data_IF_494205520001
#
_entry.id   IF_494205520001
#
_cell.length_a   1.000
_cell.length_b   1.000
_cell.length_c   1.000
_cell.angle_alpha   90.00
_cell.angle_beta   90.00
_cell.angle_gamma   90.00
#
_symmetry.space_group_name_H-M   'P 1'
#
loop_
_entity.id
_entity.type
_entity.pdbx_description
1 polymer ?
#
# COMPACT_ATOMS: atom_id res chain seq x y z
N UNK A 1 -17.09 -1.12 -18.33
CA UNK A 1 -16.62 -0.33 -17.95
C UNK A 1 -16.93 -0.38 -16.01
N UNK A 2 -15.87 -0.22 -15.64
CA UNK A 2 -15.77 -0.35 -13.76
C UNK A 2 -16.12 1.34 -13.47
N UNK A 3 -17.36 1.45 -12.65
CA UNK A 3 -17.95 2.65 -11.85
C UNK A 3 -17.40 2.56 -10.59
N UNK A 4 -16.11 3.86 -11.15
CA UNK A 4 -15.35 4.01 -10.04
C UNK A 4 -15.76 4.73 -8.91
N UNK A 5 -15.77 4.38 -7.48
CA UNK A 5 -16.47 5.58 -6.57
C UNK A 5 -16.03 6.72 -6.29
N UNK A 6 -16.95 7.87 -6.06
CA UNK A 6 -16.53 9.35 -6.29
C UNK A 6 -15.31 9.40 -5.49
N UNK A 7 -15.15 9.39 -3.69
CA UNK A 7 -13.74 9.76 -3.63
C UNK A 7 -12.54 9.24 -4.22
N UNK A 8 -13.00 7.72 -4.78
CA UNK A 8 -11.62 7.41 -5.81
C UNK A 8 -11.08 8.74 -7.00
N UNK A 9 -12.43 8.84 -7.80
CA UNK A 9 -11.70 9.95 -8.69
C UNK A 9 -11.06 11.11 -7.88
N UNK A 10 -11.43 11.61 -6.84
CA UNK A 10 -10.23 12.75 -5.72
C UNK A 10 -8.85 12.21 -6.12
N UNK A 11 -8.76 10.94 -5.99
CA UNK A 11 -7.17 10.66 -5.86
C UNK A 11 -6.24 11.58 -6.98
N UNK A 12 -4.96 11.96 -5.74
CA UNK A 12 -4.01 12.51 -7.12
C UNK A 12 -2.93 11.31 -7.13
N UNK A 13 -2.47 11.42 -8.29
CA UNK A 13 -1.98 10.66 -9.30
C UNK A 13 -0.57 11.44 -9.69
N UNK A 14 0.55 11.64 -9.15
CA UNK A 14 1.76 12.65 -9.21
C UNK A 14 3.14 12.15 -9.55
N UNK A 15 3.64 13.22 -10.32
CA UNK A 15 4.61 12.07 -10.49
C UNK A 15 6.36 12.39 -9.67
N UNK A 16 6.18 12.57 -8.64
CA UNK A 16 7.38 13.29 -7.67
C UNK A 16 8.84 12.83 -8.14
N UNK A 17 8.77 11.76 -8.61
CA UNK A 17 9.99 10.75 -8.54
C UNK A 17 10.46 10.25 -9.86
N UNK A 18 9.18 10.56 -10.75
CA UNK A 18 9.38 10.06 -11.85
C UNK A 18 8.18 8.60 -12.33
N UNK A 19 8.35 7.60 -11.32
CA UNK A 19 6.70 6.75 -11.46
C UNK A 19 5.73 7.97 -10.85
N UNK A 20 4.39 7.15 -11.13
CA UNK A 20 3.18 8.00 -10.50
C UNK A 20 3.57 7.26 -9.51
N UNK A 21 2.62 8.40 -8.42
CA UNK A 21 2.26 7.52 -7.27
C UNK A 21 0.99 8.29 -7.11
N UNK A 22 -0.02 7.35 -6.38
CA UNK A 22 -1.28 7.46 -6.17
C UNK A 22 -1.33 7.77 -4.71
N UNK A 23 -2.03 8.99 -4.55
CA UNK A 23 -2.82 9.22 -3.34
C UNK A 23 -3.75 9.54 -2.88
N UNK A 24 -4.36 9.05 -1.75
CA UNK A 24 -5.91 8.85 -1.33
C UNK A 24 -6.24 8.96 0.25
N UNK A 25 -7.08 9.88 0.69
CA UNK A 25 -7.68 10.08 1.86
C UNK A 25 -8.78 8.95 1.93
N UNK A 26 -8.76 8.07 2.52
CA UNK A 26 -9.76 6.82 2.35
C UNK A 26 -11.43 7.65 3.15
N UNK A 27 -12.39 7.08 2.34
CA UNK A 27 -13.48 7.45 3.17
C UNK A 27 -13.82 6.95 4.43
N UNK A 28 -14.22 7.91 5.35
CA UNK A 28 -14.39 7.10 7.15
C UNK A 28 -15.03 6.06 7.09
N UNK A 29 -16.17 5.35 6.09
CA UNK A 29 -16.71 4.34 6.27
C UNK A 29 -15.49 3.09 5.86
N UNK A 30 -14.61 3.29 4.97
CA UNK A 30 -14.01 2.48 4.09
C UNK A 30 -12.84 2.39 5.76
N UNK A 31 -12.17 3.32 6.26
CA UNK A 31 -11.10 3.09 6.82
C UNK A 31 -11.47 2.88 8.11
N UNK A 32 -12.55 2.72 8.55
CA UNK A 32 -13.10 1.79 9.76
C UNK A 32 -13.53 0.38 9.52
N UNK A 33 -13.56 0.04 8.73
CA UNK A 33 -13.77 -1.22 7.91
C UNK A 33 -12.48 -1.94 8.23
N UNK A 34 -11.37 -1.05 7.37
CA UNK A 34 -9.87 -1.21 7.76
C UNK A 34 -9.62 -1.16 9.32
N UNK A 35 -9.67 -0.52 9.68
CA UNK A 35 -9.28 -0.52 11.06
C UNK A 35 -10.26 -1.76 12.08
N UNK A 36 -11.41 -1.69 11.86
CA UNK A 36 -12.02 -3.35 12.74
C UNK A 36 -11.38 -4.70 12.42
N UNK A 37 -11.03 -4.33 10.78
CA UNK A 37 -10.84 -6.05 10.27
C UNK A 37 -8.79 -5.67 11.05
N UNK A 38 -8.56 -5.04 11.10
CA UNK A 38 -7.26 -5.07 11.78
C UNK A 38 -7.14 -5.09 13.34
N UNK A 39 -7.74 -4.88 14.20
CA UNK A 39 -7.94 -5.16 15.26
C UNK A 39 -8.48 -6.49 15.55
N UNK A 40 -9.77 -6.90 14.87
CA UNK A 40 -10.09 -8.49 14.66
C UNK A 40 -8.69 -9.38 14.25
N UNK A 41 -7.99 -9.31 13.31
CA UNK A 41 -6.58 -9.95 12.83
C UNK A 41 -5.87 -10.25 13.99
N UNK A 42 -5.89 -8.86 14.70
CA UNK A 42 -4.75 -8.67 16.31
C UNK A 42 -5.50 -9.60 17.41
N UNK A 43 -6.40 -9.77 17.40
CA UNK A 43 -7.23 -10.72 18.24
C UNK A 43 -7.32 -11.99 18.16
N UNK A 44 -7.18 -12.18 16.84
CA UNK A 44 -7.70 -14.01 16.42
C UNK A 44 -6.79 -14.60 16.81
N UNK A 45 -6.73 -15.82 17.00
CA UNK A 45 -5.72 -17.00 17.69
C UNK A 45 -4.97 -17.60 16.47
N UNK A 46 -5.89 -17.76 15.65
CA UNK A 46 -6.03 -18.68 14.09
C UNK A 46 -4.73 -17.76 13.25
N UNK A 47 -4.85 -16.23 13.41
CA UNK A 47 -3.92 -15.29 12.36
C UNK A 47 -2.82 -15.97 11.23
N UNK A 48 -2.61 -15.74 10.10
CA UNK A 48 -1.72 -16.46 9.17
C UNK A 48 -0.68 -15.59 9.34
N UNK A 49 0.89 -15.67 10.02
CA UNK A 49 1.95 -14.86 9.90
C UNK A 49 2.70 -14.73 8.46
N UNK A 50 2.80 -13.74 8.29
CA UNK A 50 3.31 -13.53 6.71
C UNK A 50 4.80 -13.23 6.78
N UNK A 51 5.38 -13.01 7.89
CA UNK A 51 6.75 -12.69 8.24
C UNK A 51 7.73 -13.51 7.38
N UNK A 52 7.69 -14.83 7.39
CA UNK A 52 8.27 -15.47 6.37
C UNK A 52 8.59 -14.50 4.51
N UNK A 53 7.66 -14.33 4.24
CA UNK A 53 7.23 -13.80 2.73
C UNK A 53 7.88 -12.32 3.20
N UNK A 54 8.41 -11.59 4.25
CA UNK A 54 8.36 -10.36 4.03
C UNK A 54 10.38 -10.21 4.67
N UNK A 55 10.61 -9.25 4.26
CA UNK A 55 12.26 -8.71 4.47
C UNK A 55 11.86 -8.23 6.10
N UNK A 56 11.40 -7.66 6.38
CA UNK A 56 10.56 -6.78 7.29
C UNK A 56 11.33 -6.97 8.65
N UNK A 57 12.25 -6.21 9.65
CA UNK A 57 12.59 -6.41 10.89
C UNK A 57 11.20 -6.61 11.99
N UNK A 58 10.10 -6.58 11.54
CA UNK A 58 9.00 -6.54 12.29
C UNK A 58 8.15 -7.81 12.85
N UNK A 59 7.80 -8.14 14.66
CA UNK A 59 7.36 -9.06 14.78
C UNK A 59 6.28 -9.43 14.74
N UNK A 60 5.39 -8.80 14.37
CA UNK A 60 3.84 -9.13 13.70
C UNK A 60 3.59 -8.82 12.15
N UNK A 61 3.27 -9.38 11.52
CA UNK A 61 3.21 -9.32 10.33
C UNK A 61 1.96 -10.26 9.97
N UNK A 62 0.80 -10.12 9.46
CA UNK A 62 -0.88 -11.29 9.68
C UNK A 62 -1.00 -10.94 7.79
N UNK A 63 -1.05 -11.99 7.38
CA UNK A 63 -1.69 -12.31 6.15
C UNK A 63 -3.29 -11.83 5.89
N UNK A 64 -4.12 -11.32 5.40
CA UNK A 64 -5.39 -11.21 5.42
C UNK A 64 -5.81 -12.21 3.87
N UNK A 65 -6.91 -12.96 4.00
CA UNK A 65 -7.47 -13.73 2.40
C UNK A 65 -8.41 -12.52 1.96
N UNK A 66 -8.52 -12.93 0.84
CA UNK A 66 -9.20 -11.99 -0.05
C UNK A 66 -10.72 -12.49 0.49
N UNK A 67 -11.14 -13.39 1.05
CA UNK A 67 -12.76 -13.73 1.64
C UNK A 67 -12.86 -12.74 2.75
N UNK A 68 -11.69 -12.35 3.62
CA UNK A 68 -12.12 -11.52 4.61
C UNK A 68 -12.08 -9.97 4.30
N UNK A 69 -11.62 -9.52 3.25
CA UNK A 69 -11.52 -8.15 2.82
C UNK A 69 -12.66 -8.12 1.94
N UNK A 70 -13.42 -9.10 2.07
CA UNK A 70 -14.75 -9.22 1.08
C UNK A 70 -15.75 -9.13 2.44
N UNK A 71 -15.80 -9.93 3.22
CA UNK A 71 -16.52 -9.84 4.66
C UNK A 71 -16.69 -8.20 5.08
N UNK A 72 -15.18 -6.99 4.94
CA UNK A 72 -15.62 -6.20 5.79
C UNK A 72 -16.00 -5.07 4.34
N UNK A 73 -16.35 -5.32 2.65
CA UNK A 73 -16.77 -4.68 2.32
C UNK A 73 -15.36 -3.82 1.51
N UNK A 74 -14.25 -4.08 1.61
CA UNK A 74 -13.16 -3.78 1.44
C UNK A 74 -12.35 -4.39 -0.13
N UNK A 75 -12.56 -5.04 -0.52
CA UNK A 75 -12.14 -5.89 -1.64
C UNK A 75 -12.71 -5.07 -2.58
N UNK A 76 -13.37 -4.86 -3.23
CA UNK A 76 -14.20 -4.37 -4.44
C UNK A 76 -13.77 -3.10 -4.53
N UNK A 77 -13.80 -2.31 -3.62
CA UNK A 77 -12.99 -0.13 -3.29
C UNK A 77 -11.82 -0.60 -3.55
N UNK A 78 -10.61 -1.44 -3.04
CA UNK A 78 -9.10 -1.51 -3.50
C UNK A 78 -9.13 -1.94 -4.70
N UNK A 79 -9.68 -2.70 -5.63
CA UNK A 79 -9.58 -3.16 -6.62
C UNK A 79 -9.89 -1.89 -7.38
N UNK A 80 -10.98 -1.12 -7.38
CA UNK A 80 -11.21 0.24 -7.78
C UNK A 80 -10.21 1.60 -8.08
N UNK A 81 -9.40 1.07 -6.91
CA UNK A 81 -8.68 1.98 -6.69
C UNK A 81 -7.25 1.76 -7.63
N UNK A 82 -6.82 0.53 -7.34
CA UNK A 82 -5.26 -0.11 -8.22
C UNK A 82 -6.05 0.00 -9.50
N UNK A 83 -7.67 -0.03 -10.44
CA UNK A 83 -8.27 0.34 -11.25
C UNK A 83 -7.68 1.75 -12.17
N UNK A 84 -8.10 2.40 -11.34
CA UNK A 84 -7.89 4.09 -11.57
C UNK A 84 -6.68 4.19 -11.38
N UNK A 85 -5.65 3.97 -10.28
CA UNK A 85 -4.07 4.51 -10.53
C UNK A 85 -3.93 3.90 -12.27
N UNK A 86 -3.83 2.48 -12.52
CA UNK A 86 -3.59 2.12 -13.36
C UNK A 86 -3.72 2.87 -14.94
N UNK A 87 -5.32 2.86 -14.91
CA UNK A 87 -5.84 4.20 -16.17
C UNK A 87 -4.82 5.37 -16.08
N UNK A 88 -5.10 5.68 -15.00
CA UNK A 88 -4.35 7.14 -14.81
C UNK A 88 -3.31 7.07 -14.93
N UNK A 89 -2.31 6.22 -15.06
CA UNK A 89 -0.70 5.78 -15.08
C UNK A 89 -0.36 5.95 -16.38
N UNK A 90 -0.80 5.39 -17.12
CA UNK A 90 -0.54 5.38 -19.05
C UNK A 90 -1.58 5.67 -19.68
N UNK A 91 -1.63 6.32 -20.76
CA UNK A 91 -2.22 6.45 -21.76
C UNK A 91 -2.33 4.77 -22.31
N UNK A 92 -1.40 4.15 -22.68
CA UNK A 92 -2.03 3.01 -23.51
C UNK A 92 -2.71 1.75 -22.33
N UNK A 93 -2.53 2.34 -20.86
CA UNK A 93 -3.47 1.00 -20.58
C UNK A 93 -4.72 1.63 -20.54
N UNK A 94 -5.18 3.01 -20.27
CA UNK A 94 -6.48 3.59 -20.60
C UNK A 94 -7.01 3.19 -22.00
N UNK A 95 -6.33 3.31 -22.92
CA UNK A 95 -6.78 2.57 -24.13
C UNK A 95 -7.21 1.20 -24.49
N UNK A 96 -6.46 0.05 -23.54
CA UNK A 96 -7.18 -1.08 -23.43
C UNK A 96 -7.43 -1.45 -22.37
N UNK A 97 -8.15 -0.34 -21.34
CA UNK A 97 -8.75 -0.84 -20.03
C UNK A 97 -10.11 -1.59 -20.53
N UNK A 98 -10.79 -2.00 -21.50
CA UNK A 98 -11.67 -3.07 -21.20
C UNK A 98 -10.74 -4.75 -21.15
N UNK A 99 -9.82 -4.48 -21.71
CA UNK A 99 -8.98 -5.73 -21.80
C UNK A 99 -8.23 -6.08 -20.48
N UNK A 100 -7.62 -5.08 -19.38
CA UNK A 100 -7.39 -5.23 -18.16
C UNK A 100 -8.13 -5.74 -17.65
N UNK A 101 -7.20 -6.88 -16.82
CA UNK A 101 -7.07 -8.13 -15.63
C UNK A 101 -6.18 -7.33 -14.69
N UNK A 102 -6.59 -7.29 -13.28
CA UNK A 102 -6.34 -7.18 -12.10
C UNK A 102 -6.50 -7.92 -11.46
N UNK A 103 -4.97 -8.47 -10.83
CA UNK A 103 -5.72 -9.84 -9.59
C UNK A 103 -4.43 -9.04 -8.41
N UNK A 104 -5.16 -9.02 -7.07
CA UNK A 104 -4.79 -8.74 -6.02
C UNK A 104 -3.85 -9.86 -5.31
N UNK A 105 -2.69 -10.30 -5.77
CA UNK A 105 -1.46 -11.00 -5.07
C UNK A 105 -1.56 -11.52 -3.49
N UNK A 106 -1.55 -10.08 -2.62
CA UNK A 106 -1.57 -10.22 -1.34
C UNK A 106 -2.16 -9.20 -0.46
N UNK A 107 -2.62 -9.45 0.66
CA UNK A 107 -2.78 -8.03 1.25
C UNK A 107 -2.26 -8.52 2.92
N UNK A 108 -1.65 -7.76 3.71
CA UNK A 108 -1.06 -8.53 4.73
C UNK A 108 -1.36 -7.03 5.45
N UNK A 109 -1.21 -7.11 7.62
CA UNK A 109 -1.35 -6.27 8.19
C UNK A 109 0.15 -6.17 9.04
N UNK A 110 0.61 -4.64 9.15
CA UNK A 110 2.18 -4.33 10.31
C UNK A 110 1.69 -3.92 10.97
N UNK A 111 1.98 -4.41 12.40
CA UNK A 111 1.64 -4.03 13.60
C UNK A 111 3.02 -4.01 13.94
N UNK A 112 4.11 -2.43 13.62
CA UNK A 112 5.45 -2.39 13.61
C UNK A 112 5.33 -1.84 15.31
N UNK A 113 6.35 -2.21 16.07
CA UNK A 113 7.04 -1.98 17.88
C UNK A 113 7.78 -0.68 17.34
N UNK A 114 8.42 0.06 18.02
CA UNK A 114 9.51 0.34 18.87
C UNK A 114 10.52 0.37 17.94
N UNK A 115 11.79 1.08 17.24
CA UNK A 115 12.95 0.31 16.54
C UNK A 115 12.40 -0.84 15.22
N UNK A 116 11.38 -1.31 14.98
CA UNK A 116 11.33 -2.60 14.09
C UNK A 116 11.44 -1.71 13.11
N UNK A 117 11.88 -1.73 11.36
CA UNK A 117 11.49 -1.18 10.32
C UNK A 117 11.45 -2.21 9.35
N UNK A 118 11.28 -1.90 8.05
CA UNK A 118 11.74 -2.87 6.76
C UNK A 118 12.63 -1.98 6.32
N UNK A 119 13.93 -3.10 5.77
CA UNK A 119 14.66 -2.25 5.21
C UNK A 119 14.34 -1.84 3.10
N UNK A 120 15.41 -1.66 2.80
CA UNK A 120 15.27 -0.85 1.50
C UNK A 120 15.22 -2.61 0.53
N UNK A 121 13.73 -2.33 -0.09
CA UNK A 121 12.87 -3.09 -1.08
C UNK A 121 12.65 -2.97 -2.24
N UNK A 122 12.02 -4.12 -3.13
CA UNK A 122 11.09 -3.80 -4.06
C UNK A 122 10.07 -5.00 -4.00
N UNK A 123 8.61 -5.26 -4.66
CA UNK A 123 8.32 -6.63 -5.02
C UNK A 123 8.56 -6.80 -6.45
N UNK A 124 9.78 -7.43 -7.04
CA UNK A 124 9.73 -7.56 -8.03
C UNK A 124 9.15 -8.28 -9.10
N UNK A 125 8.27 -9.20 -8.29
CA UNK A 125 7.14 -9.85 -9.20
C UNK A 125 5.67 -9.76 -9.24
N UNK A 126 5.41 -8.35 -8.17
CA UNK A 126 3.92 -7.60 -8.58
C UNK A 126 4.16 -6.55 -9.64
N UNK A 127 2.95 -6.06 -9.86
CA UNK A 127 3.35 -4.34 -11.24
C UNK A 127 2.67 -3.68 -10.01
N UNK A 128 2.36 -3.55 -8.85
CA UNK A 128 1.79 -2.70 -7.29
C UNK A 128 1.92 -2.90 -6.59
N UNK A 129 2.08 -1.85 -5.84
CA UNK A 129 2.17 -2.00 -4.25
C UNK A 129 1.86 -1.11 -3.67
N UNK A 130 1.69 -1.23 -2.58
CA UNK A 130 0.89 0.00 -1.36
C UNK A 130 1.04 -0.59 -0.18
N UNK A 131 0.20 1.21 0.52
CA UNK A 131 0.31 1.10 2.04
C UNK A 131 -1.27 1.64 1.86
N UNK A 132 -1.77 1.65 3.75
CA UNK A 132 -2.90 2.02 3.82
C UNK A 132 -2.25 2.36 5.69
N UNK A 133 -2.67 3.49 6.01
CA UNK A 133 -2.12 4.25 7.42
C UNK A 133 -3.30 3.73 8.18
N UNK A 134 -3.16 2.99 9.14
CA UNK A 134 -4.42 2.78 9.96
C UNK A 134 -4.12 3.65 11.53
N UNK A 135 -2.92 3.28 11.90
CA UNK A 135 -3.02 4.00 13.42
C UNK A 135 -1.36 4.20 14.01
N UNK A 136 -1.15 5.43 14.01
CA UNK A 136 -0.13 5.97 14.17
C UNK A 136 0.37 5.50 16.16
N UNK A 137 1.33 5.31 16.48
CA UNK A 137 2.16 5.47 17.94
C UNK A 137 2.47 6.74 18.22
N UNK A 138 2.33 7.09 19.75
CA UNK A 138 3.28 8.17 20.30
C UNK A 138 4.66 8.25 20.23
N UNK A 139 5.29 9.08 19.21
CA UNK A 139 6.51 9.67 19.10
C UNK A 139 7.33 10.38 20.18
N UNK A 140 7.72 9.79 20.15
CA UNK A 140 9.13 10.12 21.07
C UNK A 140 9.38 12.28 20.63
N UNK A 141 8.61 12.93 20.92
CA UNK A 141 8.84 14.05 20.48
C UNK A 141 10.62 14.68 21.52
N UNK A 142 11.86 15.26 21.01
CA UNK A 142 12.68 15.79 21.67
C UNK A 142 12.96 16.96 20.88
N UNK A 143 13.15 18.07 22.04
CA UNK A 143 13.58 19.29 21.56
C UNK A 143 15.04 18.89 20.22
N UNK A 144 15.77 18.58 20.63
CA UNK A 144 17.22 17.92 19.70
C UNK A 144 17.01 17.36 18.52
N UNK A 145 15.40 17.05 18.61
CA UNK A 145 15.69 15.95 17.29
C UNK A 145 14.52 16.76 16.57
N UNK A 146 15.15 16.82 15.12
CA UNK A 146 13.99 16.63 14.25
C UNK A 146 13.54 15.38 13.94
N UNK A 147 12.55 14.43 14.20
CA UNK A 147 11.91 13.26 14.15
C UNK A 147 11.41 13.24 12.42
N UNK A 148 11.64 13.68 11.41
CA UNK A 148 10.62 14.11 10.21
C UNK A 148 10.68 12.52 9.69
N UNK A 149 11.62 11.77 10.29
CA UNK A 149 11.53 10.31 9.37
C UNK A 149 10.58 9.16 10.40
N UNK A 150 10.54 9.57 11.43
CA UNK A 150 10.12 8.68 12.43
C UNK A 150 8.79 7.45 12.29
N UNK A 151 8.72 6.27 11.68
CA UNK A 151 7.67 6.10 10.92
C UNK A 151 7.22 5.62 9.41
N UNK A 152 7.99 7.06 8.69
CA UNK A 152 7.77 7.12 7.24
C UNK A 152 7.99 5.92 6.63
N UNK A 153 7.27 5.99 5.42
CA UNK A 153 7.79 4.89 4.32
C UNK A 153 8.41 6.24 3.47
N UNK A 154 9.84 5.51 2.91
CA UNK A 154 10.31 6.35 2.00
C UNK A 154 10.37 5.38 0.69
N UNK A 155 9.83 6.57 -0.25
CA UNK A 155 9.89 6.00 -1.37
C UNK A 155 11.54 6.19 -1.79
N UNK A 156 12.44 5.72 -3.14
CA UNK A 156 13.62 6.05 -3.35
C UNK A 156 13.65 5.89 -5.32
N UNK A 157 13.93 7.47 -5.48
CA UNK A 157 14.42 7.14 -7.09
C UNK A 157 15.18 6.57 -7.48
N UNK A 158 15.59 5.33 -8.29
CA UNK A 158 17.07 5.10 -8.78
C UNK A 158 17.49 5.20 -9.66
N UNK A 159 16.24 6.11 -10.68
CA UNK A 159 17.08 6.91 -11.87
C UNK A 159 17.86 7.42 -11.52
N UNK A 160 19.01 7.90 -12.93
CA UNK A 160 19.75 8.85 -13.41
C UNK A 160 18.99 10.35 -12.44
N UNK A 161 20.25 10.77 -11.62
CA UNK A 161 19.75 12.10 -11.04
C UNK A 161 20.39 13.43 -11.85
N UNK A 162 19.56 14.57 -12.12
CA UNK A 162 20.30 15.83 -12.57
C UNK A 162 20.39 16.45 -11.38
N UNK A 163 21.37 16.80 -10.51
CA UNK A 163 21.43 17.13 -9.02
C UNK A 163 20.97 18.41 -9.41
N UNK A 164 19.76 18.59 -8.32
CA UNK A 164 19.43 19.77 -8.37
C UNK A 164 17.68 20.30 -8.77
N UNK A 165 17.57 19.15 -9.86
CA UNK A 165 16.31 19.45 -10.75
C UNK A 165 15.49 18.36 -10.11
N UNK A 166 16.20 17.19 -9.58
CA UNK A 166 15.27 15.83 -8.96
C UNK A 166 15.43 15.85 -7.56
N UNK A 167 14.30 14.87 -6.98
CA UNK A 167 14.11 14.17 -5.96
C UNK A 167 15.25 13.11 -5.74
N UNK A 168 15.61 12.76 -4.75
CA UNK A 168 15.64 11.29 -4.27
C UNK A 168 15.19 10.45 -4.04
N UNK A 169 14.54 10.83 -2.98
CA UNK A 169 13.25 10.29 -2.22
C UNK A 169 12.17 11.26 -1.65
N UNK A 170 11.07 10.32 -1.43
CA UNK A 170 9.86 10.89 -0.84
C UNK A 170 8.99 10.42 0.17
N UNK A 171 9.40 11.15 0.92
CA UNK A 171 9.39 10.62 2.87
C UNK A 171 7.16 10.62 2.84
N UNK A 172 6.82 9.54 2.92
CA UNK A 172 5.15 9.60 3.22
C UNK A 172 5.32 9.60 4.93
N UNK A 173 4.61 10.41 5.42
CA UNK A 173 4.12 10.40 6.63
C UNK A 173 3.26 9.73 7.29
N UNK A 174 3.07 8.48 8.35
CA UNK A 174 2.18 7.69 8.12
C UNK A 174 1.11 8.13 9.00
N UNK A 175 0.57 9.27 8.19
CA UNK A 175 -1.09 10.34 8.42
C UNK A 175 -2.43 8.97 8.49
N UNK A 176 -3.07 8.53 9.24
CA UNK A 176 -4.25 7.61 9.33
C UNK A 176 -5.39 8.19 8.38
N UNK A 177 -5.45 7.05 7.34
CA UNK A 177 -6.99 7.34 6.52
C UNK A 177 -6.03 7.61 4.73
N UNK A 178 -4.37 7.57 5.36
CA UNK A 178 -3.80 7.90 3.76
C UNK A 178 -3.28 6.54 3.37
N UNK A 179 -3.81 6.59 1.57
CA UNK A 179 -3.66 5.47 1.18
C UNK A 179 -3.04 5.79 0.00
N UNK A 180 -1.95 4.73 -0.21
CA UNK A 180 -0.58 5.50 -1.27
C UNK A 180 -0.48 3.81 -2.62
N UNK A 181 -0.25 3.97 -3.76
CA UNK A 181 -0.40 3.22 -4.48
C UNK A 181 0.73 3.73 -5.50
N UNK A 182 1.83 2.66 -5.42
CA UNK A 182 3.26 2.60 -6.22
C UNK A 182 3.54 1.56 -7.39
N UNK A 183 4.39 2.12 -8.58
CA UNK A 183 4.75 0.76 -9.11
C UNK A 183 5.66 -0.29 -8.59
N UNK A 184 5.61 -1.66 -8.05
CA UNK A 184 6.05 -2.52 -6.96
C UNK A 184 7.66 -2.58 -7.49
N UNK A 185 8.55 -2.55 -8.56
CA UNK A 185 9.80 -2.41 -8.57
C UNK A 185 10.54 -1.08 -8.03
N UNK A 186 9.63 -0.13 -7.59
CA UNK A 186 9.98 1.11 -6.79
C UNK A 186 10.69 0.78 -5.45
N UNK A 187 11.90 1.08 -5.77
CA UNK A 187 12.82 0.58 -3.87
C UNK A 187 11.95 2.07 -3.17
N UNK A 188 11.75 0.54 -1.66
CA UNK A 188 11.56 1.61 -0.19
C UNK A 188 11.63 1.05 0.78
N UNK A 189 11.62 1.66 1.32
CA UNK A 189 11.41 1.17 2.98
C UNK A 189 10.54 1.97 4.28
N UNK A 190 10.55 1.37 5.49
CA UNK A 190 9.77 1.80 6.22
C UNK A 190 10.53 2.28 7.72
N UNK A 191 10.81 3.15 7.88
CA UNK A 191 11.44 3.83 8.90
C UNK A 191 11.08 3.62 10.76
N UNK A 192 12.31 3.15 11.47
CA UNK A 192 12.03 2.60 12.60
C UNK A 192 10.96 3.88 13.22
N UNK A 193 10.77 4.13 14.55
CA UNK A 193 10.15 4.64 14.90
C UNK A 193 10.78 4.79 16.60
N UNK A 194 10.77 5.57 17.28
CA UNK A 194 10.25 5.64 18.85
C UNK A 194 9.55 6.46 19.10
N UNK A 195 9.21 5.65 20.43
CA UNK A 195 7.93 6.04 21.14
C UNK A 195 6.43 4.78 21.87
N UNK A 196 5.88 4.76 21.73
CA UNK A 196 4.89 4.34 22.72
C UNK A 196 4.08 3.80 21.74
N UNK A 197 3.40 2.25 21.92
CA UNK A 197 2.31 2.06 20.85
C UNK A 197 2.67 1.11 19.99
N UNK A 198 2.12 1.11 18.79
CA UNK A 198 2.32 0.21 17.76
C UNK A 198 1.89 1.27 16.50
N UNK A 199 2.40 1.36 15.67
CA UNK A 199 2.32 1.89 14.01
C UNK A 199 1.46 0.72 13.60
N UNK A 200 0.33 1.11 12.66
CA UNK A 200 -0.40 -0.15 12.09
C UNK A 200 -0.69 0.29 10.51
N UNK A 201 -0.42 -0.49 9.91
CA UNK A 201 -0.37 -0.12 8.11
C UNK A 201 -1.10 -1.48 7.13
N UNK A 202 -2.01 -1.73 6.54
CA UNK A 202 -1.41 -2.63 5.50
C UNK A 202 -1.65 -2.60 4.41
N UNK A 203 -0.83 -3.50 3.95
CA UNK A 203 0.20 -3.37 2.58
C UNK A 203 -0.51 -4.05 1.76
N UNK A 204 -0.26 -4.38 0.72
CA UNK A 204 -0.25 -4.92 -0.37
C UNK A 204 0.39 -4.84 -1.81
N UNK A 205 0.23 -6.28 -2.72
CA UNK A 205 0.78 -6.35 -3.67
C UNK A 205 -0.60 -6.81 -4.76
N UNK A 206 -0.23 -6.26 -5.93
CA UNK A 206 -1.26 -6.65 -7.22
C UNK A 206 -0.16 -6.92 -8.49
N UNK A 207 -0.91 -7.79 -9.39
CA UNK A 207 -0.40 -7.74 -10.61
C UNK A 207 -1.35 -7.48 -11.42
N UNK A 208 -1.10 -6.65 -13.20
CA UNK A 208 -2.02 -6.36 -14.21
C UNK A 208 -1.34 -7.25 -15.24
N UNK A 209 -2.49 -7.59 -16.19
CA UNK A 209 -2.21 -7.69 -17.30
C UNK A 209 -3.50 -7.51 -18.34
N UNK A 210 -2.87 -7.82 -19.60
CA UNK A 210 -4.22 -7.93 -20.82
C UNK A 210 -5.00 -8.59 -21.18
N UNK A 211 -5.85 -9.39 -21.34
CA UNK A 211 -6.20 -10.43 -22.15
C UNK A 211 -7.05 -10.07 -23.43
N UNK A 212 -7.01 -10.76 -24.36
CA UNK A 212 -8.22 -10.48 -25.66
C UNK A 212 -9.64 -11.36 -24.99
N UNK A 213 -9.51 -11.98 -24.07
CA UNK A 213 -10.87 -12.75 -23.83
C UNK A 213 -10.78 -12.66 -22.20
N UNK A 214 -12.32 -12.18 -22.10
CA UNK A 214 -12.27 -11.33 -21.24
C UNK A 214 -12.61 -12.97 -20.18
N UNK A 215 -13.02 -13.86 -20.62
CA UNK A 215 -13.87 -15.32 -19.64
C UNK A 215 -11.95 -15.97 -19.29
N UNK A 216 -10.93 -15.56 -19.43
CA UNK A 216 -9.89 -16.12 -19.17
C UNK A 216 -9.90 -15.01 -17.65
N UNK A 217 -10.65 -14.94 -17.09
CA UNK A 217 -10.30 -14.19 -15.57
C UNK A 217 -10.17 -15.14 -14.62
N UNK A 218 -8.80 -15.49 -14.08
CA UNK A 218 -8.47 -16.38 -12.77
C UNK A 218 -9.06 -15.23 -11.68
N UNK A 219 -10.21 -15.77 -11.16
CA UNK A 219 -10.58 -16.07 -9.94
C UNK A 219 -9.09 -15.92 -8.79
N UNK A 220 -9.13 -14.60 -8.15
CA UNK A 220 -8.29 -14.71 -7.28
C UNK A 220 -7.73 -15.88 -6.37
N UNK A 221 -7.34 -16.65 -6.43
CA UNK A 221 -6.34 -17.41 -5.39
C UNK A 221 -6.46 -17.08 -4.41
N UNK A 222 -7.33 -17.55 -3.58
CA UNK A 222 -6.96 -17.82 -1.92
C UNK A 222 -5.91 -18.63 -1.59
N UNK A 223 -4.90 -18.16 -1.23
CA UNK A 223 -3.51 -18.46 -0.32
C UNK A 223 -3.78 -19.61 1.00
#
# INVERSE_FOLDING_TARGET
MINVHPSIQQARVDTPLGPKIFGLQLPETIFQNCVKLSNDVWERKDHISWNHELVGHMKYQYYVPHSQLKEYGLFDYFYQCFYWYLIKSSDQIEERKNNLIIEIEAFWINYQEEGEYNPVHNHGQATLSGAIHLREPEYERTEDRKNEKDGTLTLINHSPIIFGLDKYSLNVHPVPRGMYIWPAPLLHLVNPFRGKGQRVSMAYNAVHYFTDNPENRHDAKDY
#
